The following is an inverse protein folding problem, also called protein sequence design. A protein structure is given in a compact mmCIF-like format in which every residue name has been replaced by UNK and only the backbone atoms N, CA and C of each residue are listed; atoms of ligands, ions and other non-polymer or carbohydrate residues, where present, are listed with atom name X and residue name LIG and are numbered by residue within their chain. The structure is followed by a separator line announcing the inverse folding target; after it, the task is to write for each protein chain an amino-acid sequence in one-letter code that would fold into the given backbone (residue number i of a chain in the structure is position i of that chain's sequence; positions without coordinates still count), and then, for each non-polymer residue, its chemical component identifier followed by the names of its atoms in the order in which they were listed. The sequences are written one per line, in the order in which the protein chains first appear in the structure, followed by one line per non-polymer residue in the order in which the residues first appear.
data_IF_893642905038
#
_entry.id   IF_893642905038
#
_cell.length_a   1.000
_cell.length_b   1.000
_cell.length_c   1.000
_cell.angle_alpha   90.00
_cell.angle_beta   90.00
_cell.angle_gamma   90.00
#
_symmetry.space_group_name_H-M   'P 1'
#
loop_
_entity.id
_entity.type
_entity.pdbx_description
1 polymer ?
#
# COMPACT_ATOMS: atom_id res chain seq x y z
N UNK A 1 -4.29 14.48 4.29
CA UNK A 1 -3.16 14.37 3.15
C UNK A 1 -2.20 13.40 3.08
N UNK A 2 -2.24 12.73 1.55
CA UNK A 2 -1.42 12.03 0.91
C UNK A 2 0.04 12.43 1.43
N UNK A 3 1.14 11.55 2.17
CA UNK A 3 2.42 12.15 1.86
C UNK A 3 2.79 11.85 0.52
N UNK A 4 3.65 12.92 0.00
CA UNK A 4 4.49 12.46 -1.02
C UNK A 4 6.03 12.29 -0.41
N UNK A 5 6.25 11.12 -1.40
CA UNK A 5 7.79 10.70 -1.10
C UNK A 5 8.57 11.20 -2.31
N UNK A 6 9.44 12.07 -1.15
CA UNK A 6 10.90 12.35 -2.42
C UNK A 6 11.48 11.63 -3.00
N UNK A 7 12.63 11.96 -3.64
CA UNK A 7 13.65 10.71 -4.26
C UNK A 7 14.68 10.69 -2.92
N UNK A 8 14.86 11.47 -1.88
CA UNK A 8 15.98 10.91 -0.90
C UNK A 8 15.15 10.62 0.16
N UNK A 9 13.73 10.53 0.46
CA UNK A 9 12.97 9.36 1.48
C UNK A 9 12.98 8.25 0.59
N UNK A 10 12.72 8.11 -0.88
CA UNK A 10 12.77 6.82 -1.41
C UNK A 10 14.40 6.43 -1.90
N UNK A 11 15.04 6.68 -1.15
CA UNK A 11 16.68 6.19 -1.53
C UNK A 11 16.96 6.05 0.23
N UNK A 12 16.43 6.45 0.77
CA UNK A 12 16.34 6.12 2.57
C UNK A 12 15.92 4.77 2.76
N UNK A 13 14.67 4.81 1.83
CA UNK A 13 13.33 3.48 2.49
C UNK A 13 13.93 2.51 2.49
N UNK A 14 14.84 1.80 1.96
CA UNK A 14 15.47 0.44 1.62
C UNK A 14 16.35 -0.14 3.11
N UNK A 15 16.90 1.32 3.73
CA UNK A 15 17.76 1.48 4.31
C UNK A 15 17.14 1.40 5.97
N UNK A 16 16.20 2.20 5.94
CA UNK A 16 15.39 1.90 7.07
C UNK A 16 14.95 0.82 6.82
N UNK A 17 13.97 0.09 6.04
CA UNK A 17 13.80 -0.95 6.23
C UNK A 17 14.61 -2.06 6.32
N UNK A 18 15.43 -2.22 6.51
CA UNK A 18 17.12 -2.73 6.76
C UNK A 18 16.91 -2.75 8.28
N UNK A 19 17.08 -1.84 8.75
CA UNK A 19 17.71 -1.54 10.24
C UNK A 19 16.16 -1.84 10.89
N UNK A 20 15.29 -1.53 10.19
CA UNK A 20 13.58 -2.34 10.98
C UNK A 20 13.52 -3.82 11.28
N UNK A 21 13.86 -4.40 10.51
CA UNK A 21 14.17 -5.84 9.88
C UNK A 21 14.98 -6.47 10.67
N UNK A 22 16.01 -6.07 10.52
CA UNK A 22 17.33 -6.40 11.35
C UNK A 22 16.74 -6.03 13.28
N UNK A 23 16.36 -4.91 13.56
CA UNK A 23 16.11 -4.95 14.75
C UNK A 23 14.60 -5.95 15.23
N UNK A 24 13.85 -6.12 14.36
CA UNK A 24 13.01 -7.08 14.65
C UNK A 24 13.32 -8.04 14.76
N UNK A 25 14.69 -8.92 14.17
CA UNK A 25 15.17 -10.03 13.66
C UNK A 25 15.84 -10.56 15.05
N UNK A 26 16.24 -9.14 16.16
CA UNK A 26 17.13 -8.67 17.02
C UNK A 26 16.31 -8.78 18.46
N UNK A 27 15.29 -8.40 18.43
CA UNK A 27 14.02 -8.82 18.94
C UNK A 27 13.50 -10.35 19.55
N UNK A 28 13.27 -11.03 18.21
CA UNK A 28 12.44 -12.34 18.20
C UNK A 28 13.36 -13.02 18.68
N UNK A 29 15.44 -12.98 18.72
CA UNK A 29 16.33 -13.38 19.36
C UNK A 29 16.20 -13.13 20.97
N UNK A 30 15.64 -12.12 21.16
CA UNK A 30 16.41 -11.93 22.90
C UNK A 30 14.90 -11.99 23.71
N UNK A 31 13.59 -11.82 22.76
CA UNK A 31 12.17 -12.28 23.83
C UNK A 31 11.50 -13.09 22.99
N UNK A 32 10.80 -14.22 23.74
CA UNK A 32 9.78 -14.72 23.64
C UNK A 32 9.02 -14.89 21.92
N UNK A 33 9.02 -15.69 21.27
CA UNK A 33 8.03 -15.01 20.20
C UNK A 33 6.03 -15.18 20.51
N UNK A 34 6.09 -15.60 21.29
CA UNK A 34 4.83 -15.48 22.13
C UNK A 34 4.44 -14.17 22.49
N UNK A 35 5.11 -13.63 23.02
CA UNK A 35 4.92 -12.03 23.68
C UNK A 35 4.75 -11.27 22.81
N UNK A 36 5.94 -11.66 22.04
CA UNK A 36 5.95 -10.36 20.46
C UNK A 36 4.85 -10.49 19.17
N UNK A 37 4.43 -11.65 19.07
CA UNK A 37 3.01 -12.31 18.40
C UNK A 37 1.77 -11.25 19.09
N UNK A 38 1.69 -12.14 20.24
CA UNK A 38 0.46 -10.75 21.04
C UNK A 38 0.51 -9.75 20.50
N UNK A 39 1.86 -8.61 20.89
CA UNK A 39 1.69 -7.27 20.76
C UNK A 39 1.35 -6.85 19.53
N UNK A 40 2.15 -7.75 18.41
CA UNK A 40 1.66 -7.53 16.87
C UNK A 40 0.46 -7.68 16.85
N UNK A 41 -0.42 -8.92 17.22
CA UNK A 41 -1.39 -9.36 16.35
C UNK A 41 -2.58 -8.10 17.10
N UNK A 42 -2.26 -7.30 18.67
CA UNK A 42 -2.81 -6.30 18.89
C UNK A 42 -2.64 -5.20 18.09
N UNK A 43 -1.52 -4.88 18.12
CA UNK A 43 -1.19 -3.82 17.22
C UNK A 43 -1.75 -3.74 15.65
N UNK A 44 -1.89 -4.68 15.25
CA UNK A 44 -2.15 -5.24 13.45
C UNK A 44 -3.82 -5.64 13.44
N UNK A 45 -4.23 -6.06 14.65
CA UNK A 45 -5.44 -5.81 14.64
C UNK A 45 -6.34 -4.23 15.13
N UNK A 46 -6.02 -3.39 15.84
CA UNK A 46 -6.59 -2.03 15.92
C UNK A 46 -6.09 -1.69 14.56
N UNK A 47 -5.27 -1.24 13.93
CA UNK A 47 -5.10 -0.73 12.51
C UNK A 47 -5.19 -1.49 11.09
N UNK A 48 -5.70 -2.79 12.16
CA UNK A 48 -6.62 -3.28 10.71
C UNK A 48 -8.23 -3.07 10.46
N UNK A 49 -8.81 -3.35 11.82
CA UNK A 49 -10.30 -2.21 11.78
C UNK A 49 -10.35 -1.21 11.44
N UNK A 50 -9.12 -0.19 12.01
CA UNK A 50 -8.94 1.07 10.97
C UNK A 50 -9.11 1.13 9.35
N UNK A 51 -8.16 0.63 9.31
CA UNK A 51 -7.92 0.18 7.79
C UNK A 51 -9.24 0.00 6.84
N UNK A 52 -10.00 -1.36 7.86
CA UNK A 52 -11.29 -1.98 6.56
C UNK A 52 -12.13 -1.08 6.95
N UNK A 53 -12.54 -0.18 7.84
CA UNK A 53 -13.38 0.55 8.80
C UNK A 53 -12.91 1.65 7.17
N UNK A 54 -12.21 2.21 7.15
CA UNK A 54 -12.00 3.32 5.98
C UNK A 54 -12.22 2.66 4.60
N UNK A 55 -11.62 1.66 4.19
CA UNK A 55 -11.94 0.92 2.67
C UNK A 55 -13.36 0.30 2.83
N UNK A 56 -14.07 0.16 3.66
CA UNK A 56 -15.37 -0.28 3.83
C UNK A 56 -16.55 0.85 3.58
N UNK A 57 -15.96 2.37 4.00
CA UNK A 57 -16.86 3.22 3.80
C UNK A 57 -17.34 3.47 2.18
N UNK A 58 -16.83 3.40 1.36
CA UNK A 58 -17.28 3.91 -0.13
C UNK A 58 -18.24 2.66 -0.35
N UNK A 59 -18.13 1.41 0.15
CA UNK A 59 -18.77 0.21 -0.50
C UNK A 59 -20.15 0.94 0.26
N UNK A 60 -20.10 0.50 1.68
CA UNK A 60 -21.29 0.91 2.11
C UNK A 60 -22.44 2.10 2.20
N UNK A 61 -21.84 3.17 1.83
CA UNK A 61 -22.44 4.08 1.01
C UNK A 61 -23.44 4.21 0.24
N UNK A 62 -22.78 3.13 -0.94
CA UNK A 62 -23.53 2.89 -2.35
C UNK A 62 -24.41 1.70 -2.00
N UNK A 63 -24.56 0.66 -0.82
CA UNK A 63 -25.41 0.11 -0.31
C UNK A 63 -26.36 0.44 0.45
N UNK A 64 -26.28 1.16 1.40
CA UNK A 64 -27.26 2.03 1.76
C UNK A 64 -28.06 3.12 0.85
N UNK A 65 -29.22 2.97 1.73
CA UNK A 65 -30.08 3.88 1.21
C UNK A 65 -29.92 4.95 1.34
N UNK A 66 -30.80 5.96 1.15
CA UNK A 66 -30.60 7.61 0.82
C UNK A 66 -31.42 8.15 2.27
N UNK A 67 -32.32 7.15 2.50
CA UNK A 67 -33.53 7.25 3.59
C UNK A 67 -32.53 7.28 4.75
N UNK A 68 -31.52 6.77 5.11
CA UNK A 68 -30.77 6.77 6.55
C UNK A 68 -29.96 7.84 6.70
N UNK A 69 -30.75 8.63 7.60
CA UNK A 69 -29.84 10.31 8.41
C UNK A 69 -28.46 10.28 8.48
N UNK A 70 -27.63 10.46 7.40
CA UNK A 70 -26.87 10.52 7.32
C UNK A 70 -26.28 11.82 8.77
N UNK A 71 -26.61 11.66 9.99
CA UNK A 71 -26.10 12.64 11.32
C UNK A 71 -23.97 12.90 11.08
N UNK A 72 -23.54 13.59 10.90
CA UNK A 72 -22.71 14.12 10.97
C UNK A 72 -22.45 14.52 12.66
N UNK A 73 -21.15 13.36 13.15
CA UNK A 73 -20.57 14.28 14.84
C UNK A 73 -19.46 14.60 14.42
N UNK A 74 -18.83 15.77 15.23
CA UNK A 74 -17.68 16.87 15.56
C UNK A 74 -17.20 16.88 16.27
N UNK A 75 -15.94 15.53 16.00
CA UNK A 75 -15.04 15.83 17.78
C UNK A 75 -14.66 16.89 17.94
N UNK A 76 -14.19 17.68 18.70
CA UNK A 76 -13.82 19.21 18.31
C UNK A 76 -12.71 19.38 20.45
N UNK A 77 -11.51 18.89 20.25
CA UNK A 77 -10.66 19.39 21.06
C UNK A 77 -10.12 20.50 20.91
N UNK A 78 -10.46 21.86 21.66
CA UNK A 78 -9.40 22.63 21.62
C UNK A 78 -9.02 22.94 22.83
N UNK A 79 -7.63 23.85 22.82
CA UNK A 79 -7.17 24.39 24.28
C UNK A 79 -6.99 25.71 23.91
N UNK A 80 -7.16 26.12 24.84
CA UNK A 80 -7.56 27.55 25.16
C UNK A 80 -8.47 27.92 25.44
N UNK A 81 -9.00 29.22 25.94
CA UNK A 81 -10.02 30.19 26.16
C UNK A 81 -9.83 32.06 25.61
N UNK A 82 -10.53 32.32 25.01
CA UNK A 82 -10.60 33.28 24.11
C UNK A 82 -10.18 33.53 22.35
N UNK A 83 -9.34 34.24 22.01
CA UNK A 83 -9.11 34.29 20.90
C UNK A 83 -8.12 33.65 20.61
N UNK A 84 -7.40 32.94 21.19
CA UNK A 84 -6.39 31.54 21.25
C UNK A 84 -6.63 30.38 21.13
N UNK A 85 -7.92 30.44 20.28
CA UNK A 85 -7.98 28.87 20.27
C UNK A 85 -7.73 28.00 19.41
N UNK A 86 -6.06 27.06 20.04
CA UNK A 86 -5.83 26.00 19.17
C UNK A 86 -7.16 24.86 18.45
N UNK A 87 -7.23 24.26 17.45
CA UNK A 87 -7.95 22.88 17.12
C UNK A 87 -6.31 21.84 17.23
N UNK A 88 -6.82 21.20 18.37
CA UNK A 88 -5.74 20.29 18.18
C UNK A 88 -6.43 18.59 17.87
N UNK A 89 -7.69 18.42 17.60
CA UNK A 89 -7.82 17.30 17.32
C UNK A 89 -9.66 18.21 16.53
N UNK A 90 -9.33 17.57 15.31
CA UNK A 90 -10.81 18.06 14.47
C UNK A 90 -11.15 16.75 13.70
N UNK A 91 -12.19 15.90 14.88
CA UNK A 91 -12.18 14.59 13.78
C UNK A 91 -13.67 14.51 13.78
N UNK A 92 -14.11 14.02 12.26
CA UNK A 92 -15.51 14.57 12.27
C UNK A 92 -15.87 12.75 11.58
N UNK A 93 -16.89 12.41 12.54
CA UNK A 93 -17.64 10.96 12.22
C UNK A 93 -18.81 10.48 11.73
N UNK A 94 -19.15 9.99 11.26
CA UNK A 94 -20.82 9.69 10.39
C UNK A 94 -21.23 8.65 11.15
N UNK A 95 -22.39 8.50 11.61
CA UNK A 95 -23.06 7.44 11.51
C UNK A 95 -23.07 6.36 10.87
N UNK A 96 -22.34 6.28 9.71
CA UNK A 96 -21.99 4.92 8.56
C UNK A 96 -20.78 4.62 8.67
N UNK A 97 -19.90 5.97 9.22
CA UNK A 97 -18.40 5.33 9.38
C UNK A 97 -18.43 4.68 11.17
N UNK A 98 -19.24 4.85 12.07
CA UNK A 98 -19.38 3.82 13.19
C UNK A 98 -20.12 2.59 12.97
N UNK A 99 -21.14 2.38 12.01
CA UNK A 99 -21.25 1.42 11.33
C UNK A 99 -19.86 0.20 10.81
N UNK A 100 -19.65 0.93 9.89
CA UNK A 100 -17.89 0.33 9.04
C UNK A 100 -17.54 0.01 10.41
N UNK A 101 -17.15 0.74 11.67
CA UNK A 101 -16.01 0.28 12.25
C UNK A 101 -16.41 -1.26 12.88
N UNK A 102 -18.22 -0.79 13.56
CA UNK A 102 -18.51 -1.97 14.43
C UNK A 102 -18.16 -3.36 13.53
N UNK A 103 -18.60 -3.39 11.94
CA UNK A 103 -18.43 -4.49 11.42
C UNK A 103 -17.30 -5.26 11.42
N UNK A 104 -16.12 -3.67 10.80
CA UNK A 104 -14.88 -4.29 10.67
C UNK A 104 -14.06 -4.79 12.40
N UNK A 105 -14.97 -4.70 13.21
CA UNK A 105 -14.29 -4.71 14.64
C UNK A 105 -14.55 -6.43 14.61
N UNK A 106 -15.77 -6.59 14.63
CA UNK A 106 -16.34 -8.20 14.21
C UNK A 106 -15.38 -8.87 13.54
N UNK A 107 -15.01 -8.92 12.62
CA UNK A 107 -13.97 -9.47 11.61
C UNK A 107 -12.94 -9.61 12.66
N UNK A 108 -12.30 -8.44 12.90
CA UNK A 108 -11.20 -8.52 13.91
C UNK A 108 -11.15 -9.46 14.82
N UNK A 109 -12.10 -9.37 15.49
CA UNK A 109 -12.22 -10.71 16.53
C UNK A 109 -12.05 -11.66 16.02
N UNK A 110 -12.99 -12.01 14.90
CA UNK A 110 -12.72 -13.33 14.70
C UNK A 110 -11.79 -13.89 14.00
N UNK A 111 -10.43 -12.89 13.35
CA UNK A 111 -9.12 -13.00 13.34
C UNK A 111 -8.56 -13.32 14.63
N UNK A 112 -8.97 -12.29 15.15
CA UNK A 112 -7.98 -13.12 16.97
C UNK A 112 -8.05 -14.52 17.44
N UNK A 113 -9.57 -14.97 17.25
CA UNK A 113 -10.30 -15.84 17.54
C UNK A 113 -9.43 -17.15 16.95
N UNK A 114 -9.84 -16.71 15.72
CA UNK A 114 -9.45 -18.23 14.84
C UNK A 114 -8.17 -18.74 13.55
N UNK A 115 -7.83 -17.04 13.52
CA UNK A 115 -6.89 -16.87 12.52
C UNK A 115 -7.22 -17.38 10.95
N UNK A 116 -8.51 -17.32 10.61
CA UNK A 116 -8.53 -17.24 9.31
C UNK A 116 -8.23 -16.62 8.32
N UNK A 117 -7.50 -17.73 7.33
CA UNK A 117 -7.24 -17.31 5.94
C UNK A 117 -7.79 -15.86 5.35
N UNK A 118 -9.31 -15.80 5.50
CA UNK A 118 -10.62 -14.72 4.92
C UNK A 118 -10.13 -13.26 5.43
N UNK A 119 -10.15 -14.00 6.62
CA UNK A 119 -10.04 -12.80 7.94
C UNK A 119 -8.65 -11.61 7.75
N UNK A 120 -7.93 -12.82 7.43
CA UNK A 120 -6.51 -12.54 7.22
C UNK A 120 -6.40 -11.15 5.89
N UNK A 121 -6.82 -11.75 4.83
CA UNK A 121 -7.02 -11.33 3.73
C UNK A 121 -7.42 -9.85 3.33
N UNK A 122 -8.61 -10.04 3.70
CA UNK A 122 -9.92 -8.79 4.24
C UNK A 122 -8.74 -7.69 4.62
N UNK A 123 -8.25 -8.00 6.25
CA UNK A 123 -7.12 -6.94 6.57
C UNK A 123 -5.83 -6.72 5.70
N UNK A 124 -5.38 -7.62 4.80
CA UNK A 124 -4.28 -7.70 3.75
C UNK A 124 -4.37 -6.75 3.10
N UNK A 125 -5.76 -7.06 2.50
CA UNK A 125 -6.35 -6.39 1.08
C UNK A 125 -6.64 -4.75 1.81
N UNK A 126 -6.75 -4.31 2.99
CA UNK A 126 -7.68 -3.27 3.27
C UNK A 126 -6.31 -2.35 3.63
N UNK A 127 -5.39 -3.52 4.07
CA UNK A 127 -3.64 -2.62 4.19
C UNK A 127 -3.15 -2.16 2.81
N UNK A 128 -3.05 -3.34 1.84
CA UNK A 128 -2.69 -2.78 0.35
C UNK A 128 -3.61 -1.43 -0.28
N UNK A 129 -4.52 -1.56 -0.28
CA UNK A 129 -5.59 -0.44 -0.20
C UNK A 129 -4.78 0.40 0.38
N UNK A 130 -4.61 0.95 1.24
CA UNK A 130 -4.69 2.12 2.24
C UNK A 130 -2.90 2.39 2.02
N UNK A 131 -2.76 1.29 2.24
CA UNK A 131 -1.04 1.43 1.34
C UNK A 131 -0.58 2.74 0.13
N UNK A 132 -1.47 1.95 -0.35
CA UNK A 132 -1.47 2.65 -2.41
C UNK A 132 -2.05 3.99 -2.26
N UNK A 133 -3.03 4.06 -1.57
CA UNK A 133 -3.71 5.64 -1.03
C UNK A 133 -2.89 6.37 -0.22
N UNK A 134 -1.95 6.16 0.52
CA UNK A 134 -1.10 6.96 1.31
C UNK A 134 0.05 7.15 0.71
N UNK A 135 0.98 6.56 0.42
CA UNK A 135 1.72 6.70 -0.26
C UNK A 135 1.71 7.44 -1.55
N UNK A 136 2.46 8.42 -1.68
CA UNK A 136 2.54 9.14 -3.54
C UNK A 136 3.98 9.39 -3.27
N UNK A 137 3.95 8.86 -5.37
CA UNK A 137 5.53 8.84 -5.53
C UNK A 137 4.66 10.31 -6.31
N UNK A 138 5.70 11.50 -6.52
CA UNK A 138 5.83 12.68 -7.40
C UNK A 138 6.57 12.87 -8.66
N UNK A 139 7.35 11.61 -8.81
CA UNK A 139 7.76 11.29 -9.92
C UNK A 139 8.63 10.21 -10.24
N UNK A 140 8.43 9.89 -11.81
CA UNK A 140 9.01 8.53 -11.82
C UNK A 140 10.63 7.95 -11.84
N UNK A 141 10.92 9.56 -11.54
CA UNK A 141 12.79 9.35 -11.41
C UNK A 141 12.44 8.29 -9.80
N UNK A 142 11.76 9.48 -9.55
CA UNK A 142 11.89 8.46 -7.47
C UNK A 142 11.14 7.38 -7.77
N UNK A 143 10.03 7.28 -8.27
CA UNK A 143 9.56 5.68 -8.32
C UNK A 143 10.70 4.32 -8.72
N UNK A 144 11.85 4.86 -9.64
CA UNK A 144 12.79 4.16 -10.35
C UNK A 144 13.81 3.83 -9.18
N UNK A 145 14.01 5.14 -8.30
CA UNK A 145 14.75 5.18 -7.09
C UNK A 145 14.14 4.17 -6.04
N UNK A 146 13.13 4.59 -5.65
CA UNK A 146 12.57 3.09 -5.01
C UNK A 146 12.52 1.90 -5.28
N UNK A 147 12.11 1.64 -6.46
CA UNK A 147 12.00 0.03 -6.76
C UNK A 147 13.63 -0.18 -7.11
N UNK A 148 14.67 0.45 -7.59
CA UNK A 148 15.57 -0.52 -7.53
C UNK A 148 16.36 -0.19 -6.60
N UNK A 149 16.28 0.57 -5.32
CA UNK A 149 16.64 -0.24 -3.85
C UNK A 149 16.02 -0.86 -3.56
N UNK A 150 14.90 -1.26 -3.91
CA UNK A 150 13.98 -2.42 -3.20
C UNK A 150 14.26 -3.65 -3.70
N UNK A 151 15.19 -3.50 -5.11
CA UNK A 151 15.37 -4.39 -6.00
C UNK A 151 16.38 -4.98 -5.23
N UNK A 152 17.63 -4.07 -4.77
CA UNK A 152 18.79 -4.73 -3.90
C UNK A 152 18.48 -5.23 -2.19
N UNK A 153 17.44 -4.14 -1.97
CA UNK A 153 17.16 -5.17 -0.13
C UNK A 153 16.80 -6.30 -0.56
N UNK A 154 15.59 -6.48 -1.13
CA UNK A 154 15.05 -8.07 -1.21
C UNK A 154 16.39 -8.79 -1.85
N UNK A 155 17.11 -8.69 -2.72
CA UNK A 155 18.42 -9.79 -3.32
C UNK A 155 19.58 -10.25 -1.98
N UNK A 156 19.38 -8.84 -1.38
CA UNK A 156 20.80 -8.46 -0.04
C UNK A 156 19.76 -9.77 1.04
N UNK A 157 18.59 -9.56 1.58
CA UNK A 157 18.38 -10.33 2.46
C UNK A 157 17.56 -11.62 2.64
N UNK A 158 16.71 -11.43 1.13
CA UNK A 158 16.85 -13.28 0.62
C UNK A 158 17.70 -14.52 0.21
N UNK A 159 18.93 -13.72 -0.44
CA UNK A 159 19.78 -14.85 -0.32
C UNK A 159 21.00 -14.49 0.33
N UNK A 160 21.58 -13.35 0.91
CA UNK A 160 22.33 -12.88 1.66
C UNK A 160 22.54 -13.46 2.81
N UNK A 161 21.22 -13.57 3.82
CA UNK A 161 21.16 -14.04 5.30
C UNK A 161 20.12 -14.96 5.15
N UNK A 162 19.85 -15.38 6.38
CA UNK A 162 18.57 -16.08 7.15
C UNK A 162 17.87 -15.19 7.50
N UNK A 163 18.22 -13.78 7.50
CA UNK A 163 17.29 -12.98 8.28
C UNK A 163 15.62 -13.14 8.14
N UNK A 164 15.45 -12.76 7.00
CA UNK A 164 14.32 -12.28 6.25
C UNK A 164 13.38 -13.87 6.67
N UNK A 165 14.50 -15.21 6.46
CA UNK A 165 13.44 -16.50 6.29
C UNK A 165 12.92 -16.32 7.78
N UNK A 166 13.79 -15.98 8.98
CA UNK A 166 13.92 -16.58 10.65
C UNK A 166 12.70 -15.35 10.82
N UNK A 167 12.44 -14.22 10.51
CA UNK A 167 11.16 -12.91 10.47
C UNK A 167 10.19 -13.49 10.45
N UNK A 168 10.06 -14.09 8.80
CA UNK A 168 8.94 -14.66 7.94
C UNK A 168 8.29 -15.42 8.99
N UNK A 169 9.18 -16.31 9.05
CA UNK A 169 8.80 -17.71 10.01
C UNK A 169 8.33 -17.19 11.71
N UNK A 170 9.17 -16.41 12.35
CA UNK A 170 8.63 -15.86 13.48
C UNK A 170 7.27 -15.19 13.51
N UNK A 171 7.04 -14.56 12.56
CA UNK A 171 5.96 -13.05 12.65
C UNK A 171 4.44 -13.72 12.17
N UNK A 172 3.60 -13.85 13.09
CA UNK A 172 2.19 -14.32 12.78
C UNK A 172 0.76 -12.83 12.63
N UNK A 173 1.29 -12.21 11.86
CA UNK A 173 0.40 -10.85 11.55
C UNK A 173 -0.02 -11.17 10.27
N UNK A 174 -1.06 -10.13 10.01
CA UNK A 174 -1.69 -10.20 8.54
C UNK A 174 -0.79 -9.38 7.51
N UNK A 175 0.36 -9.92 7.24
CA UNK A 175 1.12 -9.25 6.27
C UNK A 175 1.34 -9.31 5.10
N UNK A 176 0.87 -10.59 4.96
CA UNK A 176 0.76 -11.27 4.13
C UNK A 176 -1.04 -11.45 3.11
N UNK A 177 -0.63 -11.90 2.27
CA UNK A 177 -2.10 -12.84 1.26
C UNK A 177 -1.95 -14.18 1.23
N UNK A 178 -2.41 -14.63 1.34
CA UNK A 178 -2.80 -15.91 1.78
C UNK A 178 -3.25 -16.83 1.02
N UNK A 179 -3.14 -17.76 0.10
CA UNK A 179 -3.63 -18.29 -0.49
C UNK A 179 -3.72 -19.57 -0.74
N UNK A 180 -5.20 -20.68 -0.33
CA UNK A 180 -5.52 -22.11 -0.11
C UNK A 180 -4.40 -22.56 -1.22
N UNK A 181 -3.33 -23.44 -1.50
CA UNK A 181 -3.14 -24.49 -2.45
C UNK A 181 -4.09 -25.36 -2.91
N UNK A 182 -4.40 -26.23 -1.49
CA UNK A 182 -5.28 -27.32 -1.84
C UNK A 182 -7.00 -26.94 -2.03
N UNK A 183 -7.37 -25.55 -2.47
CA UNK A 183 -8.56 -25.00 -2.52
C UNK A 183 -9.51 -26.39 -3.54
N UNK A 184 -9.12 -26.86 -4.51
CA UNK A 184 -9.62 -28.01 -5.26
C UNK A 184 -9.42 -29.59 -4.75
N UNK A 185 -8.96 -29.51 -3.70
CA UNK A 185 -9.14 -31.14 -2.79
C UNK A 185 -9.48 -31.24 -1.76
N UNK A 186 -9.28 -29.53 -0.56
CA UNK A 186 -9.56 -29.94 0.46
C UNK A 186 -10.65 -28.51 0.77
N UNK A 187 -11.46 -27.60 -0.16
CA UNK A 187 -12.36 -26.76 -0.36
C UNK A 187 -11.51 -25.33 0.78
N UNK A 188 -12.02 -25.04 1.87
CA UNK A 188 -12.19 -23.95 2.45
C UNK A 188 -11.24 -24.51 3.81
N UNK A 189 -10.76 -25.78 3.74
CA UNK A 189 -10.38 -26.18 5.25
C UNK A 189 -8.54 -26.76 4.48
N UNK A 190 -8.27 -25.97 3.71
CA UNK A 190 -6.71 -26.46 2.91
C UNK A 190 -5.45 -26.31 4.02
N UNK A 191 -4.83 -26.61 3.87
CA UNK A 191 -3.57 -27.08 4.96
C UNK A 191 -1.88 -25.81 4.13
N UNK A 192 -2.14 -26.10 3.22
CA UNK A 192 -0.92 -25.88 2.53
C UNK A 192 -1.45 -24.00 1.59
N UNK A 193 -0.76 -23.29 1.82
CA UNK A 193 -1.13 -22.11 1.91
C UNK A 193 0.32 -21.62 0.62
N UNK A 194 -0.02 -20.39 -0.11
CA UNK A 194 0.99 -19.51 -1.03
C UNK A 194 0.72 -18.66 -0.57
N UNK A 195 1.83 -17.86 -0.13
CA UNK A 195 2.19 -16.53 0.38
C UNK A 195 2.84 -15.27 -0.31
N UNK A 196 1.90 -14.23 -0.52
CA UNK A 196 2.46 -13.43 -1.17
C UNK A 196 2.87 -11.76 -0.21
N UNK A 197 3.49 -11.25 -0.07
CA UNK A 197 3.73 -9.93 0.62
C UNK A 197 3.05 -8.99 0.07
N UNK A 198 2.56 -7.81 1.48
CA UNK A 198 1.94 -6.91 1.36
C UNK A 198 3.30 -5.85 0.13
N UNK A 199 3.98 -5.84 0.42
CA UNK A 199 5.31 -5.36 0.04
C UNK A 199 5.25 -5.30 -1.29
N UNK A 200 5.39 -6.79 -2.18
CA UNK A 200 5.35 -7.02 -3.45
C UNK A 200 4.02 -6.25 -4.28
N UNK A 201 2.77 -6.14 -3.66
CA UNK A 201 1.56 -5.40 -3.96
C UNK A 201 1.61 -3.92 -3.80
N UNK A 202 1.97 -3.19 -2.64
CA UNK A 202 2.18 -2.41 -2.62
C UNK A 202 3.39 -1.32 -3.19
N UNK A 203 4.32 -1.96 -3.46
CA UNK A 203 5.25 -1.17 -3.78
C UNK A 203 5.46 -0.79 -5.24
N UNK A 204 5.00 -1.74 -5.94
CA UNK A 204 4.77 -1.95 -7.66
C UNK A 204 3.41 -0.86 -8.35
N UNK A 205 2.64 -1.32 -7.10
CA UNK A 205 1.61 -0.53 -7.13
C UNK A 205 1.20 0.69 -7.26
N UNK A 206 2.11 1.37 -6.14
CA UNK A 206 2.60 3.16 -6.20
C UNK A 206 2.54 3.12 -7.26
N UNK A 207 3.56 2.98 -8.32
CA UNK A 207 3.92 2.70 -9.22
C UNK A 207 3.66 2.94 -10.55
N UNK A 208 2.53 1.74 -10.17
CA UNK A 208 1.48 2.33 -11.49
C UNK A 208 0.54 2.50 -11.38
N UNK A 209 0.42 3.16 -10.30
CA UNK A 209 -1.01 4.47 -9.93
C UNK A 209 -0.05 5.80 -10.66
N UNK A 210 1.34 6.12 -10.14
CA UNK A 210 1.98 7.13 -10.63
C UNK A 210 1.49 6.91 -12.61
N UNK A 211 1.92 5.67 -12.71
CA UNK A 211 1.91 5.85 -14.21
C UNK A 211 0.66 6.17 -15.09
N UNK A 212 -0.72 5.85 -14.42
CA UNK A 212 -1.79 6.41 -14.53
C UNK A 212 -2.33 7.69 -14.19
N UNK A 213 -1.47 8.11 -13.22
CA UNK A 213 -1.49 10.06 -13.25
C UNK A 213 -0.61 10.32 -14.82
N UNK A 214 0.45 9.62 -15.10
CA UNK A 214 1.14 10.42 -16.60
C UNK A 214 0.17 9.92 -17.33
N UNK A 215 -0.55 8.88 -17.54
CA UNK A 215 -1.03 8.68 -18.69
C UNK A 215 -2.31 9.99 -18.87
N UNK A 216 -3.60 10.15 -17.56
CA UNK A 216 -3.95 11.58 -17.59
C UNK A 216 -3.66 12.62 -17.54
N UNK A 217 -2.09 12.89 -17.29
CA UNK A 217 -1.65 14.33 -18.05
C UNK A 217 -1.79 14.65 -19.50
N UNK A 218 -1.01 13.55 -19.92
CA UNK A 218 -0.82 13.48 -21.47
C UNK A 218 -1.89 14.03 -21.97
N UNK A 219 -3.23 13.56 -21.78
CA UNK A 219 -4.64 13.86 -22.01
C UNK A 219 -4.80 13.60 -23.59
N UNK A 220 -3.93 12.52 -23.97
CA UNK A 220 -4.16 11.84 -24.74
C UNK A 220 -5.36 10.53 -24.33
N UNK A 221 -6.88 10.38 -24.29
CA UNK A 221 -7.65 9.62 -23.45
C UNK A 221 -7.29 7.61 -23.71
N UNK A 222 -6.25 7.70 -23.46
CA UNK A 222 -5.45 6.13 -23.37
C UNK A 222 -4.79 6.49 -22.18
N UNK A 223 -5.15 4.70 -21.84
CA UNK A 223 -4.27 4.45 -20.23
C UNK A 223 -2.94 3.90 -20.91
N UNK A 224 -2.18 3.80 -21.76
CA UNK A 224 -1.24 2.99 -21.99
C UNK A 224 -0.25 2.96 -21.37
N UNK A 225 -0.08 3.44 -20.85
CA UNK A 225 1.31 3.30 -19.49
C UNK A 225 0.92 2.60 -18.18
N UNK A 226 -0.25 2.83 -17.64
CA UNK A 226 -1.09 2.02 -16.50
C UNK A 226 -1.17 0.57 -17.24
N UNK A 227 -1.80 0.60 -18.30
CA UNK A 227 -1.86 -1.19 -18.89
C UNK A 227 -0.85 -2.08 -19.22
N UNK A 228 0.37 -0.98 -19.84
CA UNK A 228 1.81 -1.39 -19.83
C UNK A 228 2.32 -1.92 -18.59
N UNK A 229 2.23 -1.10 -17.75
CA UNK A 229 3.15 -1.85 -16.29
C UNK A 229 2.34 -2.81 -15.29
N UNK A 230 0.97 -2.55 -15.53
CA UNK A 230 -0.26 -3.56 -15.15
C UNK A 230 0.12 -5.03 -15.72
N UNK A 231 0.12 -5.05 -16.98
CA UNK A 231 0.50 -6.70 -17.25
C UNK A 231 1.82 -6.64 -17.33
N UNK A 232 2.68 -5.67 -16.93
CA UNK A 232 4.17 -6.57 -17.06
C UNK A 232 3.98 -6.77 -15.30
N UNK A 233 3.68 -6.20 -14.47
CA UNK A 233 3.10 -6.57 -13.28
C UNK A 233 2.82 -8.19 -12.92
N UNK A 234 1.80 -8.50 -13.74
CA UNK A 234 1.00 -9.79 -13.88
C UNK A 234 2.17 -10.58 -14.33
N UNK A 235 2.58 -10.47 -15.63
CA UNK A 235 3.80 -10.98 -16.32
C UNK A 235 5.33 -11.51 -15.20
N UNK A 236 5.73 -10.50 -14.14
CA UNK A 236 6.51 -10.76 -13.45
C UNK A 236 5.96 -11.41 -12.33
N UNK A 237 5.17 -11.14 -11.54
CA UNK A 237 3.87 -12.17 -10.66
C UNK A 237 4.21 -14.10 -11.34
N UNK A 238 3.75 -13.91 -12.52
CA UNK A 238 3.98 -14.82 -13.12
C UNK A 238 5.48 -16.37 -12.86
N UNK A 239 6.52 -15.12 -13.37
CA UNK A 239 7.80 -15.47 -13.95
C UNK A 239 7.95 -15.64 -12.61
N UNK A 240 7.81 -15.10 -11.05
CA UNK A 240 8.14 -15.69 -9.63
C UNK A 240 7.54 -16.99 -9.10
N UNK A 241 6.73 -17.06 -9.90
CA UNK A 241 5.89 -18.14 -8.95
C UNK A 241 6.21 -19.36 -9.89
N UNK A 242 6.52 -19.23 -11.25
CA UNK A 242 7.45 -20.30 -12.18
C UNK A 242 8.42 -20.53 -11.74
N UNK A 243 9.29 -19.54 -11.58
CA UNK A 243 10.98 -19.85 -11.30
C UNK A 243 10.63 -20.58 -9.75
N UNK A 244 9.99 -20.19 -8.71
CA UNK A 244 9.99 -20.86 -7.39
C UNK A 244 9.45 -22.10 -7.42
N UNK A 245 8.55 -22.09 -8.89
CA UNK A 245 8.12 -23.61 -8.51
C UNK A 245 8.90 -24.96 -9.41
N UNK A 246 9.64 -24.49 -10.26
CA UNK A 246 11.30 -24.53 -10.84
C UNK A 246 12.60 -25.25 -9.71
N UNK A 247 12.98 -24.30 -8.89
CA UNK A 247 13.62 -24.47 -8.54
C UNK A 247 13.74 -24.67 -6.64
N UNK A 248 12.16 -24.92 -6.37
CA UNK A 248 12.22 -25.59 -5.15
C UNK A 248 12.34 -24.07 -4.20
N UNK A 249 12.88 -23.16 -4.02
CA UNK A 249 13.64 -22.46 -3.53
C UNK A 249 12.45 -21.36 -3.36
N UNK A 250 12.64 -20.93 -2.19
CA UNK A 250 11.97 -18.99 -2.01
C UNK A 250 12.78 -18.23 -2.60
N UNK A 251 11.97 -17.41 -3.82
CA UNK A 251 12.63 -16.25 -4.43
C UNK A 251 12.48 -14.76 -3.82
N UNK A 252 13.47 -13.85 -4.13
CA UNK A 252 12.86 -12.26 -4.09
C UNK A 252 11.79 -12.09 -4.94
N UNK A 253 10.93 -11.81 -4.63
CA UNK A 253 9.73 -11.32 -5.85
C UNK A 253 10.37 -9.81 -6.77
N UNK A 254 10.54 -9.29 -6.23
CA UNK A 254 10.70 -8.17 -6.29
C UNK A 254 12.18 -8.06 -7.31
N UNK A 255 12.93 -8.95 -7.36
CA UNK A 255 13.77 -9.25 -8.02
C UNK A 255 13.52 -8.96 -9.75
N UNK A 256 12.28 -9.96 -9.50
CA UNK A 256 11.71 -9.87 -11.43
C UNK A 256 10.65 -9.23 -11.39
N UNK A 257 10.03 -8.68 -10.55
CA UNK A 257 9.01 -7.59 -10.55
C UNK A 257 9.56 -6.20 -10.74
N UNK A 258 10.28 -5.83 -10.54
CA UNK A 258 11.16 -4.64 -10.43
C UNK A 258 11.34 -4.57 -12.54
N UNK A 259 12.48 -5.03 -12.61
CA UNK A 259 12.70 -5.11 -14.05
C UNK A 259 11.43 -5.12 -15.27
N UNK A 260 10.75 -6.08 -14.44
CA UNK A 260 9.15 -6.11 -15.82
C UNK A 260 8.39 -4.74 -15.67
N UNK A 261 8.16 -4.32 -14.43
CA UNK A 261 6.88 -2.85 -14.19
C UNK A 261 8.25 -1.79 -14.09
N UNK A 262 9.04 -1.14 -14.53
CA UNK A 262 10.01 -0.39 -14.99
C UNK A 262 10.29 -1.06 -16.32
N UNK A 263 10.77 -1.69 -16.83
CA UNK A 263 11.20 -2.02 -18.27
C UNK A 263 10.36 -1.54 -19.41
N UNK A 264 8.81 -2.50 -19.08
CA UNK A 264 7.55 -1.98 -20.02
C UNK A 264 7.40 -0.70 -20.23
N UNK A 265 7.23 -0.23 -19.43
CA UNK A 265 6.46 0.94 -19.52
C UNK A 265 7.93 1.98 -20.33
N UNK A 266 8.74 2.01 -19.60
CA UNK A 266 10.30 2.63 -20.44
C UNK A 266 10.11 2.53 -21.54
N UNK A 267 10.54 0.94 -22.09
CA UNK A 267 10.22 0.47 -23.93
C UNK A 267 9.16 1.13 -24.36
N UNK A 268 7.79 1.09 -23.94
CA UNK A 268 6.85 1.44 -24.27
C UNK A 268 7.20 3.30 -24.90
N UNK A 269 7.53 4.09 -24.02
CA UNK A 269 7.72 5.55 -23.55
C UNK A 269 8.79 5.52 -24.98
N UNK A 270 10.00 4.95 -24.52
CA UNK A 270 10.88 5.20 -26.04
C UNK A 270 10.74 4.61 -27.63
N UNK A 271 9.54 4.07 -27.50
CA UNK A 271 8.94 3.55 -28.82
C UNK A 271 8.13 4.62 -29.28
N UNK A 272 7.41 5.09 -28.35
CA UNK A 272 6.54 6.48 -28.89
C UNK A 272 7.24 7.88 -28.98
N UNK A 273 8.78 7.89 -28.38
CA UNK A 273 9.30 8.45 -28.13
C UNK A 273 8.91 9.70 -27.08
N UNK A 274 8.22 9.64 -26.07
CA UNK A 274 7.85 9.92 -25.06
C UNK A 274 8.77 10.01 -23.31
N UNK A 275 9.94 9.29 -24.08
CA UNK A 275 10.78 8.84 -22.51
C UNK A 275 11.12 10.34 -21.99
N UNK A 276 11.20 11.51 -22.57
CA UNK A 276 11.64 12.54 -21.76
C UNK A 276 10.45 13.32 -21.54
N UNK A 277 9.41 12.56 -21.34
CA UNK A 277 8.31 13.99 -20.78
C UNK A 277 7.95 12.91 -19.52
N UNK A 278 8.29 11.34 -19.81
CA UNK A 278 7.72 10.69 -18.38
C UNK A 278 8.56 10.96 -17.46
N UNK A 279 9.77 11.15 -17.70
CA UNK A 279 11.08 11.35 -16.67
C UNK A 279 11.14 12.74 -16.01
N UNK A 280 10.53 13.94 -16.92
CA UNK A 280 10.30 15.29 -16.40
C UNK A 280 8.83 15.50 -15.65
N UNK A 281 7.97 14.78 -15.43
CA UNK A 281 6.63 14.17 -15.30
C UNK A 281 7.14 14.62 -13.73
N UNK A 282 6.42 15.86 -13.10
CA UNK A 282 6.29 16.45 -11.46
C UNK A 282 5.03 16.46 -11.12
N UNK A 283 4.38 15.73 -10.32
CA UNK A 283 3.09 15.68 -9.70
C UNK A 283 3.27 17.09 -9.25
N UNK A 284 2.16 18.35 -8.99
CA UNK A 284 2.48 19.13 -8.16
C UNK A 284 1.78 19.27 -7.07
N UNK A 285 1.80 19.34 -5.75
CA UNK A 285 0.69 19.18 -4.48
C UNK A 285 -0.83 20.00 -5.27
N UNK A 286 -1.98 19.23 -4.69
CA UNK A 286 -2.94 20.13 -5.55
C UNK A 286 -3.51 21.47 -4.07
N UNK A 287 -2.36 21.42 -3.29
CA UNK A 287 -2.31 22.99 -2.86
C UNK A 287 -1.77 23.99 -3.41
N UNK A 288 -0.85 23.98 -4.95
CA UNK A 288 -0.01 24.80 -6.15
C UNK A 288 -0.91 24.86 -7.02
N UNK A 289 -1.92 23.97 -7.64
CA UNK A 289 -3.04 23.68 -8.69
C UNK A 289 -4.08 24.98 -8.08
N UNK A 290 -4.65 24.53 -7.16
CA UNK A 290 -5.59 25.52 -6.44
C UNK A 290 -5.11 27.30 -5.96
N UNK A 291 -4.36 27.28 -6.05
CA UNK A 291 -3.11 28.78 -5.82
C UNK A 291 -3.07 29.35 -7.00
N UNK A 292 -2.81 28.21 -8.44
CA UNK A 292 -2.33 28.53 -9.65
C UNK A 292 -3.75 28.65 -10.42
N UNK A 293 -4.76 28.35 -10.34
CA UNK A 293 -6.02 28.35 -10.79
C UNK A 293 -6.99 30.25 -9.74
N UNK A 294 -6.59 30.19 -8.88
CA UNK A 294 -7.55 31.26 -7.81
C UNK A 294 -6.29 33.09 -8.83
N UNK A 295 -5.00 32.86 -8.69
CA UNK A 295 -4.10 33.24 -9.03
C UNK A 295 -4.49 33.78 -10.89
N UNK A 296 -4.88 32.68 -11.67
CA UNK A 296 -5.23 33.34 -13.20
C UNK A 296 -6.52 33.74 -12.89
N UNK A 297 -7.75 33.25 -12.08
CA UNK A 297 -8.94 34.17 -12.59
C UNK A 297 -8.59 35.53 -11.75
N UNK A 298 -8.26 35.71 -10.74
CA UNK A 298 -7.93 36.94 -10.10
C UNK A 298 -7.46 37.87 -11.33
N UNK A 299 -6.23 37.51 -12.18
CA UNK A 299 -5.52 38.37 -13.42
C UNK A 299 -6.39 38.63 -14.50
N UNK A 300 -7.32 37.66 -14.95
CA UNK A 300 -8.73 37.79 -16.02
C UNK A 300 -10.01 38.67 -15.42
N UNK A 301 -10.08 39.35 -14.07
CA UNK A 301 -10.80 40.24 -13.73
C UNK A 301 -10.45 41.48 -13.48
N UNK A 302 -9.19 41.73 -13.74
CA UNK A 302 -8.27 42.60 -13.84
C UNK A 302 -8.00 43.50 -15.47
N UNK A 303 -8.51 42.90 -16.36
CA UNK A 303 -8.37 43.36 -17.85
C UNK A 303 -9.24 43.43 -18.44
#
# INVERSE_FOLDING_TARGET
MPETITSRDAARFPIIASCTLFGLYLFFKVFSQEYINLLLSVYFFVLGVLALSHTMSPLISRIFPDSFPNKQFQLLFTQGSGESKEEIVNYEFDNKNLICLVVSSVVGVWYLLKKHWIANNLFGLAFALNGVELLHLNNVSTGCILLGGLFVYDVFWVFGTNVMVTVAKSFEAPIKLVFPQDLLEKGLQANNFAMLGLGDIVIPGIFIALLLRFDVSLKKNSRTYFYSSFLAYIFGLGLTIFVMHTFKHAQPALLYLVPACIGFPVIVALIKGELTEMFRYEETPPEEEEAKDEGSESQKKDQ
#
